data_IF_806928505333
#
_entry.id   IF_806928505333
#
_cell.length_a   1.000
_cell.length_b   1.000
_cell.length_c   1.000
_cell.angle_alpha   90.00
_cell.angle_beta   90.00
_cell.angle_gamma   90.00
#
_symmetry.space_group_name_H-M   'P 1'
#
loop_
_entity.id
_entity.type
_entity.pdbx_description
1 polymer ?
#
# COMPACT_ATOMS: atom_id res chain seq x y z
N UNK A 1 -14.19 27.00 54.21
CA UNK A 1 -14.61 27.10 52.88
C UNK A 1 -13.29 26.00 52.04
N UNK A 2 -13.23 25.32 52.20
CA UNK A 2 -12.27 24.14 51.12
C UNK A 2 -12.61 23.93 49.94
N UNK A 3 -11.54 24.62 49.36
CA UNK A 3 -11.37 24.62 47.92
C UNK A 3 -11.50 23.11 47.39
N UNK A 4 -12.68 22.64 46.89
CA UNK A 4 -12.72 21.27 46.12
C UNK A 4 -12.02 21.07 44.70
N UNK A 5 -10.76 20.09 44.24
CA UNK A 5 -10.86 19.54 43.30
C UNK A 5 -11.08 20.06 41.71
N UNK A 6 -10.33 21.00 41.57
CA UNK A 6 -9.65 21.06 40.24
C UNK A 6 -8.94 19.98 39.60
N UNK A 7 -8.39 19.11 40.36
CA UNK A 7 -7.70 18.28 39.85
C UNK A 7 -8.20 16.92 39.43
N UNK A 8 -9.59 16.99 39.61
CA UNK A 8 -10.35 15.63 39.55
C UNK A 8 -10.42 15.36 37.54
N UNK A 9 -10.97 17.10 37.32
CA UNK A 9 -11.14 16.96 35.86
C UNK A 9 -10.30 16.80 34.71
N UNK A 10 -8.83 17.43 35.58
CA UNK A 10 -8.17 17.39 35.04
C UNK A 10 -7.00 16.14 34.21
N UNK A 11 -7.34 15.08 35.39
CA UNK A 11 -6.55 13.84 35.13
C UNK A 11 -7.71 12.77 34.30
N UNK A 12 -8.63 13.57 34.11
CA UNK A 12 -9.98 12.16 33.34
C UNK A 12 -9.83 12.35 31.94
N UNK A 13 -9.38 13.61 31.42
CA UNK A 13 -9.35 14.25 30.44
C UNK A 13 -7.71 13.84 29.40
N UNK A 14 -6.73 13.43 29.80
CA UNK A 14 -5.55 13.05 29.30
C UNK A 14 -5.99 11.12 28.92
N UNK A 15 -6.61 10.55 29.67
CA UNK A 15 -6.91 9.25 29.87
C UNK A 15 -7.84 9.02 28.16
N UNK A 16 -8.83 9.86 28.31
CA UNK A 16 -9.93 9.62 27.28
C UNK A 16 -9.58 9.44 25.92
N UNK A 17 -8.06 10.78 26.03
CA UNK A 17 -7.31 10.69 24.82
C UNK A 17 -6.63 10.19 24.42
N UNK A 18 -6.39 8.78 25.28
CA UNK A 18 -5.30 7.74 24.62
C UNK A 18 -6.43 6.04 24.72
N UNK A 19 -7.81 6.17 25.46
CA UNK A 19 -8.58 5.61 24.55
C UNK A 19 -9.00 4.69 23.48
N UNK A 20 -8.00 4.77 22.57
CA UNK A 20 -8.17 4.61 21.29
C UNK A 20 -9.08 3.17 21.14
N UNK A 21 -9.98 3.74 20.10
CA UNK A 21 -10.63 2.46 19.74
C UNK A 21 -10.26 1.01 19.47
N UNK A 22 -10.21 0.22 19.36
CA UNK A 22 -9.55 -0.90 18.74
C UNK A 22 -9.76 -0.92 17.44
N UNK A 23 -11.00 -0.15 16.76
CA UNK A 23 -11.58 -0.14 15.76
C UNK A 23 -10.47 0.08 14.71
N UNK A 24 -9.93 0.96 14.66
CA UNK A 24 -8.86 1.94 13.69
C UNK A 24 -8.28 0.47 13.07
N UNK A 25 -7.33 -0.36 13.77
CA UNK A 25 -6.25 -1.84 13.81
C UNK A 25 -7.69 -2.71 13.31
N UNK A 26 -8.83 -2.69 13.59
CA UNK A 26 -9.55 -3.73 13.06
C UNK A 26 -9.93 -3.15 11.41
N UNK A 27 -10.25 -1.90 11.24
CA UNK A 27 -10.63 -1.73 10.02
C UNK A 27 -9.71 -1.53 8.92
N UNK A 28 -8.33 -1.00 9.62
CA UNK A 28 -6.85 -1.57 8.18
C UNK A 28 -6.74 -3.50 8.28
N UNK A 29 -6.98 -3.93 9.09
CA UNK A 29 -6.97 -5.03 8.88
C UNK A 29 -8.02 -5.81 7.92
N UNK A 30 -8.99 -5.13 7.82
CA UNK A 30 -10.66 -5.53 7.03
C UNK A 30 -9.90 -4.99 5.67
N UNK A 31 -9.76 -3.88 5.47
CA UNK A 31 -9.10 -3.24 4.12
C UNK A 31 -7.92 -4.26 3.72
N UNK A 32 -6.85 -4.57 4.81
CA UNK A 32 -5.66 -5.45 4.23
C UNK A 32 -6.67 -7.07 3.60
N UNK A 33 -7.34 -7.31 4.54
CA UNK A 33 -8.24 -8.35 3.98
C UNK A 33 -8.49 -8.09 2.39
N UNK A 34 -9.75 -7.04 2.40
CA UNK A 34 -9.67 -6.89 0.81
C UNK A 34 -8.73 -6.81 -0.11
N UNK A 35 -7.55 -6.28 0.32
CA UNK A 35 -6.10 -5.99 -0.82
C UNK A 35 -6.11 -7.61 -1.13
N UNK A 36 -6.02 -8.51 -0.08
CA UNK A 36 -5.28 -9.74 -0.20
C UNK A 36 -5.57 -10.33 -0.76
N UNK A 37 -7.18 -10.28 -1.07
CA UNK A 37 -8.15 -11.16 -1.61
C UNK A 37 -8.40 -10.62 -3.25
N UNK A 38 -8.11 -9.32 -3.47
CA UNK A 38 -7.80 -8.80 -4.45
C UNK A 38 -6.93 -9.65 -5.33
N UNK A 39 -5.40 -9.74 -4.21
CA UNK A 39 -4.73 -10.32 -4.82
C UNK A 39 -4.24 -11.39 -5.43
N UNK A 40 -5.24 -12.13 -4.52
CA UNK A 40 -5.07 -13.78 -4.99
C UNK A 40 -6.08 -13.52 -6.00
N UNK A 41 -7.66 -12.78 -6.35
CA UNK A 41 -8.18 -13.34 -7.60
C UNK A 41 -7.28 -12.56 -9.12
N UNK A 42 -6.35 -11.65 -8.53
CA UNK A 42 -5.54 -11.06 -9.90
C UNK A 42 -4.52 -12.32 -9.68
N UNK A 43 -3.66 -13.18 -8.99
CA UNK A 43 -3.11 -14.70 -9.14
C UNK A 43 -3.88 -15.31 -10.38
N UNK A 44 -4.78 -15.74 -10.09
CA UNK A 44 -5.63 -16.79 -10.28
C UNK A 44 -5.64 -16.50 -12.16
N UNK A 45 -6.20 -15.20 -12.09
CA UNK A 45 -6.66 -14.46 -13.06
C UNK A 45 -5.44 -14.58 -14.20
N UNK A 46 -4.46 -14.34 -13.95
CA UNK A 46 -3.06 -14.38 -14.81
C UNK A 46 -3.01 -16.27 -14.92
N UNK A 47 -2.93 -16.40 -13.94
CA UNK A 47 -3.05 -18.28 -14.34
C UNK A 47 -3.68 -18.80 -15.22
N UNK A 48 -4.82 -18.00 -15.02
CA UNK A 48 -5.91 -18.95 -16.30
C UNK A 48 -6.10 -17.94 -17.80
N UNK A 49 -5.78 -16.55 -17.96
CA UNK A 49 -6.00 -15.91 -19.12
C UNK A 49 -4.22 -15.48 -19.22
N UNK A 50 -3.60 -15.48 -18.64
CA UNK A 50 -2.27 -14.70 -19.07
C UNK A 50 -2.21 -12.94 -18.64
N UNK A 51 -2.02 -12.53 -19.16
CA UNK A 51 -1.64 -10.83 -19.33
C UNK A 51 -2.52 -10.33 -20.80
N UNK A 52 -2.96 -11.48 -21.42
CA UNK A 52 -4.07 -11.41 -22.77
C UNK A 52 -5.35 -11.41 -22.24
N UNK A 53 -5.58 -11.93 -21.01
CA UNK A 53 -6.99 -12.38 -20.24
C UNK A 53 -8.09 -11.04 -20.58
N UNK A 54 -7.68 -9.50 -21.07
CA UNK A 54 -7.93 -8.16 -20.55
C UNK A 54 -8.01 -7.71 -21.97
N UNK A 55 -8.11 -8.44 -22.97
CA UNK A 55 -8.11 -7.98 -24.81
C UNK A 55 -9.35 -7.76 -25.54
N UNK A 56 -8.65 -6.23 -26.44
CA UNK A 56 -10.00 -5.96 -26.86
C UNK A 56 -10.23 -6.72 -28.24
N UNK A 57 -8.82 -7.31 -28.37
CA UNK A 57 -9.58 -8.48 -29.71
C UNK A 57 -9.35 -10.34 -29.30
N UNK A 58 -9.50 -10.01 -28.27
CA UNK A 58 -9.51 -11.43 -28.00
C UNK A 58 -10.86 -12.25 -28.37
N UNK A 59 -10.69 -13.68 -28.62
CA UNK A 59 -12.07 -14.72 -28.96
C UNK A 59 -12.08 -13.88 -30.46
N UNK A 60 -11.31 -13.86 -31.45
CA UNK A 60 -11.11 -13.83 -32.52
C UNK A 60 -11.61 -12.42 -33.43
N UNK A 61 -11.51 -11.19 -32.79
CA UNK A 61 -11.49 -9.94 -33.02
C UNK A 61 -10.71 -9.82 -33.68
N UNK A 62 -9.54 -10.28 -34.49
CA UNK A 62 -8.83 -9.86 -34.81
C UNK A 62 -9.18 -9.24 -36.35
N UNK A 63 -8.62 -8.14 -36.33
CA UNK A 63 -8.76 -6.61 -37.92
C UNK A 63 -7.71 -7.87 -38.93
N UNK A 64 -8.43 -7.94 -40.13
CA UNK A 64 -7.73 -8.44 -41.43
C UNK A 64 -6.71 -7.86 -41.90
N UNK A 65 -5.98 -8.74 -42.22
CA UNK A 65 -4.52 -7.98 -42.76
C UNK A 65 -5.11 -7.64 -44.12
N UNK A 66 -4.82 -6.13 -44.56
CA UNK A 66 -5.58 -5.06 -45.34
C UNK A 66 -4.60 -5.71 -46.52
N UNK A 67 -3.61 -6.48 -46.71
CA UNK A 67 -2.83 -7.30 -47.85
C UNK A 67 -2.10 -5.84 -48.85
N UNK A 68 -1.58 -6.12 -49.71
CA UNK A 68 -0.43 -5.26 -50.65
C UNK A 68 -1.57 -3.79 -51.04
N UNK A 69 -1.41 -2.68 -51.14
CA UNK A 69 -2.01 -1.53 -51.40
C UNK A 69 -2.31 -1.20 -52.70
N UNK A 70 -3.58 -1.07 -53.19
CA UNK A 70 -4.09 -0.86 -54.89
C UNK A 70 -3.87 0.00 -55.38
N UNK A 71 -2.75 -0.02 -55.92
CA UNK A 71 -1.89 0.95 -56.95
C UNK A 71 -3.11 1.37 -57.78
N UNK A 72 -3.96 0.49 -58.51
CA UNK A 72 -4.86 0.35 -59.73
C UNK A 72 -6.61 0.84 -59.34
N UNK A 73 -6.10 0.79 -58.36
CA UNK A 73 -8.12 0.54 -57.37
C UNK A 73 -8.70 2.07 -57.09
N UNK A 74 -9.98 1.83 -57.10
CA UNK A 74 -10.59 3.30 -57.18
C UNK A 74 -10.48 4.20 -55.54
N UNK A 75 -10.59 5.09 -55.97
CA UNK A 75 -11.00 5.94 -54.31
C UNK A 75 -11.51 5.50 -53.63
N UNK A 76 -12.66 4.83 -53.80
CA UNK A 76 -13.09 4.02 -52.56
C UNK A 76 -12.28 2.64 -51.77
N UNK A 77 -11.91 1.88 -52.78
CA UNK A 77 -10.79 0.87 -52.11
C UNK A 77 -9.59 1.20 -51.94
N UNK A 78 -9.05 2.32 -51.96
CA UNK A 78 -7.70 2.71 -51.49
C UNK A 78 -8.21 3.71 -50.16
N UNK A 79 -9.37 4.46 -50.06
CA UNK A 79 -9.85 5.04 -48.36
C UNK A 79 -9.90 3.57 -47.76
N UNK A 80 -10.87 2.64 -48.33
CA UNK A 80 -11.34 1.42 -47.33
C UNK A 80 -9.97 0.34 -46.96
N UNK A 81 -8.76 0.44 -47.99
CA UNK A 81 -7.72 0.00 -47.48
C UNK A 81 -6.60 0.86 -46.43
N UNK A 82 -6.71 2.07 -46.77
CA UNK A 82 -6.20 2.92 -45.58
C UNK A 82 -6.68 2.75 -44.41
N UNK A 83 -8.59 2.49 -44.14
CA UNK A 83 -8.97 2.63 -42.67
C UNK A 83 -8.84 0.81 -41.85
N UNK A 84 -8.56 0.11 -42.62
CA UNK A 84 -8.12 -1.24 -42.45
C UNK A 84 -6.59 -1.58 -42.19
N UNK A 85 -5.81 -0.77 -42.76
CA UNK A 85 -4.51 -0.91 -42.67
C UNK A 85 -3.84 0.04 -41.02
N UNK A 86 -4.92 1.03 -40.32
CA UNK A 86 -4.54 1.60 -39.27
C UNK A 86 -5.35 0.64 -38.43
N UNK A 87 -6.33 0.07 -38.96
CA UNK A 87 -6.98 -1.29 -37.68
C UNK A 87 -6.05 -2.67 -37.54
N UNK A 88 -5.02 -3.08 -38.42
CA UNK A 88 -4.53 -3.68 -38.62
C UNK A 88 -2.82 -3.32 -37.47
N UNK A 89 -2.77 -1.57 -37.84
CA UNK A 89 -1.40 -1.50 -37.30
C UNK A 89 -1.22 -1.24 -36.04
N UNK A 90 -2.87 -0.70 -35.56
CA UNK A 90 -3.04 -0.82 -33.81
C UNK A 90 -3.39 -2.07 -33.54
N UNK A 91 -3.35 -3.34 -33.91
CA UNK A 91 -3.62 -4.11 -33.54
C UNK A 91 -2.25 -5.15 -33.66
N UNK A 92 -0.95 -4.83 -34.80
CA UNK A 92 0.29 -5.36 -34.25
C UNK A 92 1.08 -4.28 -33.13
N UNK A 93 0.96 -2.93 -33.09
CA UNK A 93 1.07 -2.50 -31.71
C UNK A 93 1.00 -2.91 -30.60
N UNK A 94 -0.32 -3.47 -30.38
CA UNK A 94 -0.68 -4.21 -29.26
C UNK A 94 -0.02 -5.67 -28.93
N UNK A 95 0.27 -6.50 -30.40
CA UNK A 95 1.01 -7.77 -30.38
C UNK A 95 1.88 -7.16 -29.54
N UNK A 96 2.94 -6.82 -30.28
CA UNK A 96 4.12 -6.42 -29.95
C UNK A 96 4.25 -6.02 -28.19
N UNK A 97 3.53 -4.85 -28.03
CA UNK A 97 3.31 -5.04 -26.42
C UNK A 97 3.21 -5.64 -25.48
N UNK A 98 2.06 -6.96 -26.23
CA UNK A 98 2.06 -8.09 -24.92
C UNK A 98 3.54 -8.98 -25.60
N UNK A 99 3.83 -9.40 -26.52
CA UNK A 99 5.01 -9.70 -26.48
C UNK A 99 6.13 -9.33 -25.47
N UNK A 100 6.25 -8.18 -25.55
CA UNK A 100 7.91 -7.24 -24.98
C UNK A 100 6.99 -7.65 -23.68
N UNK A 101 6.03 -6.90 -22.82
CA UNK A 101 5.37 -7.73 -21.66
C UNK A 101 5.58 -8.77 -21.13
N UNK A 102 5.24 -10.20 -22.05
CA UNK A 102 5.68 -11.65 -21.53
C UNK A 102 7.16 -11.65 -21.78
N UNK A 103 8.26 -11.23 -22.67
CA UNK A 103 10.00 -11.20 -22.75
C UNK A 103 10.16 -11.04 -21.36
N UNK A 104 9.14 -9.48 -20.73
CA UNK A 104 9.96 -8.78 -19.78
C UNK A 104 9.78 -9.55 -18.46
N UNK A 105 9.05 -10.79 -18.53
CA UNK A 105 8.73 -11.78 -17.39
C UNK A 105 7.80 -10.90 -16.16
N UNK A 106 7.20 -9.93 -16.64
CA UNK A 106 6.08 -9.33 -15.90
C UNK A 106 5.13 -10.05 -15.12
N UNK A 107 4.66 -11.53 -15.90
CA UNK A 107 4.11 -12.39 -15.45
C UNK A 107 4.33 -13.06 -14.25
N UNK A 108 5.70 -13.62 -14.16
CA UNK A 108 6.11 -14.39 -13.42
C UNK A 108 6.80 -13.70 -12.20
N UNK A 109 7.25 -12.11 -12.40
CA UNK A 109 7.69 -11.21 -11.26
C UNK A 109 5.87 -11.02 -10.60
N UNK A 110 5.07 -10.80 -11.10
CA UNK A 110 3.91 -10.55 -10.55
C UNK A 110 3.40 -11.78 -9.51
N UNK A 111 3.45 -13.04 -10.23
CA UNK A 111 2.44 -13.98 -9.63
C UNK A 111 3.97 -14.66 -8.39
N UNK A 112 5.52 -14.19 -8.74
CA UNK A 112 5.99 -14.43 -6.93
C UNK A 112 5.96 -13.23 -6.25
N UNK A 113 5.44 -12.13 -6.26
CA UNK A 113 5.02 -11.15 -5.11
C UNK A 113 3.97 -11.09 -4.97
N UNK A 114 3.08 -11.43 -5.90
CA UNK A 114 1.35 -11.91 -4.90
C UNK A 114 1.64 -13.36 -4.43
N UNK A 115 2.43 -14.51 -4.36
CA UNK A 115 2.50 -15.21 -3.39
C UNK A 115 3.65 -14.85 -2.24
N UNK A 116 4.24 -13.57 -2.12
CA UNK A 116 5.28 -13.37 -1.09
C UNK A 116 4.11 -12.61 -0.26
N UNK A 117 3.44 -11.75 -1.05
CA UNK A 117 2.00 -11.23 -0.43
C UNK A 117 1.24 -11.68 0.29
N UNK A 118 0.66 -12.94 -0.27
CA UNK A 118 -0.09 -13.68 0.37
C UNK A 118 0.42 -14.29 1.85
N UNK A 119 1.85 -14.97 1.56
CA UNK A 119 2.66 -15.50 2.85
C UNK A 119 2.57 -14.40 4.21
N UNK A 120 2.46 -13.15 3.87
CA UNK A 120 3.34 -12.44 4.80
C UNK A 120 1.77 -11.78 4.92
N UNK A 121 0.68 -10.64 4.13
CA UNK A 121 -0.65 -10.23 4.25
C UNK A 121 -1.00 -11.27 5.67
N UNK A 122 -1.44 -12.64 5.23
CA UNK A 122 -2.25 -13.73 6.05
C UNK A 122 -2.13 -13.26 7.43
N UNK A 123 -0.18 -13.32 8.23
CA UNK A 123 -0.10 -12.84 9.44
C UNK A 123 -0.35 -11.79 9.93
N UNK A 124 -0.13 -10.65 8.65
CA UNK A 124 0.14 -8.99 9.09
C UNK A 124 -1.27 -8.80 9.63
N UNK A 125 -2.64 -9.19 8.65
CA UNK A 125 -4.04 -8.94 9.31
C UNK A 125 -4.10 -9.71 10.50
N UNK A 126 -3.75 -11.09 10.78
CA UNK A 126 -3.65 -11.43 12.11
C UNK A 126 -3.23 -10.73 12.97
N UNK A 127 -1.86 -10.11 13.01
CA UNK A 127 -1.19 -9.30 14.14
C UNK A 127 -1.90 -7.75 14.46
N UNK A 128 -2.68 -7.16 12.83
CA UNK A 128 -3.34 -5.73 13.14
C UNK A 128 -4.97 -6.41 13.84
N UNK A 129 -5.16 -7.11 13.66
CA UNK A 129 -6.51 -7.77 14.20
C UNK A 129 -6.79 -8.08 15.67
N UNK A 130 -5.62 -8.33 16.27
CA UNK A 130 -5.50 -8.92 17.73
C UNK A 130 -4.09 -7.67 18.22
N UNK A 131 -4.50 -6.67 17.54
CA UNK A 131 -2.99 -5.74 18.31
C UNK A 131 -1.57 -6.13 18.63
N UNK A 132 -1.04 -7.52 18.15
CA UNK A 132 -0.16 -7.67 18.65
C UNK A 132 1.34 -7.29 18.64
N UNK A 133 2.17 -7.37 20.26
CA UNK A 133 3.30 -6.27 19.39
C UNK A 133 4.45 -6.67 18.81
N UNK A 134 4.11 -7.47 17.60
CA UNK A 134 5.02 -7.70 16.33
C UNK A 134 4.35 -7.36 15.07
N UNK A 135 3.22 -6.18 15.69
CA UNK A 135 2.40 -6.03 14.46
C UNK A 135 3.09 -4.76 13.42
N UNK A 136 3.77 -4.46 14.21
CA UNK A 136 4.94 -3.28 13.59
C UNK A 136 5.68 -3.84 12.44
N UNK A 137 6.34 -4.75 12.79
CA UNK A 137 7.39 -5.89 11.99
C UNK A 137 6.87 -6.32 10.64
N UNK A 138 5.17 -7.10 11.04
CA UNK A 138 4.77 -7.85 9.66
C UNK A 138 4.29 -6.51 9.17
N UNK A 139 3.61 -5.72 9.99
CA UNK A 139 2.96 -4.57 8.95
C UNK A 139 4.45 -3.82 7.86
N UNK A 140 5.35 -3.85 8.54
CA UNK A 140 6.59 -2.80 7.54
C UNK A 140 7.22 -4.27 6.68
N UNK A 141 7.02 -5.34 7.22
CA UNK A 141 7.83 -6.60 5.93
C UNK A 141 6.47 -6.93 4.79
N UNK A 142 5.20 -6.70 5.24
CA UNK A 142 4.20 -6.62 4.12
C UNK A 142 4.43 -5.51 2.97
N UNK A 143 4.34 -4.32 3.90
CA UNK A 143 4.30 -2.76 3.07
C UNK A 143 6.17 -2.92 2.23
N UNK A 144 6.92 -3.58 2.70
CA UNK A 144 8.27 -3.66 1.94
C UNK A 144 8.09 -4.16 0.33
N UNK A 145 7.73 -5.45 0.97
CA UNK A 145 7.19 -6.52 -0.16
C UNK A 145 6.33 -5.54 -1.51
N UNK A 146 5.40 -5.29 -0.57
CA UNK A 146 4.27 -4.66 -1.67
C UNK A 146 5.00 -3.61 -2.55
N UNK A 147 5.94 -3.00 -2.16
CA UNK A 147 6.33 -1.57 -2.55
C UNK A 147 7.34 -2.04 -3.57
N UNK A 148 8.37 -2.59 -3.35
CA UNK A 148 10.12 -3.81 -4.38
C UNK A 148 8.41 -4.02 -5.33
N UNK A 149 7.77 -5.23 -5.07
CA UNK A 149 7.02 -5.93 -5.95
C UNK A 149 5.93 -4.56 -6.62
N UNK A 150 4.97 -4.05 -6.88
CA UNK A 150 4.63 -2.85 -7.27
C UNK A 150 5.66 -1.60 -7.93
N UNK A 151 6.31 -1.58 -7.41
CA UNK A 151 7.58 -0.38 -8.41
C UNK A 151 8.65 -1.50 -9.19
N UNK A 152 8.78 -2.46 -9.21
CA UNK A 152 9.32 -3.60 -9.90
C UNK A 152 8.64 -3.20 -11.06
N UNK A 153 6.90 -4.22 -11.00
CA UNK A 153 6.55 -4.14 -12.03
C UNK A 153 5.73 -3.02 -12.88
N UNK A 154 5.74 -2.25 -11.91
CA UNK A 154 5.88 -0.79 -12.81
C UNK A 154 6.92 -0.39 -13.52
N UNK A 155 8.27 -0.57 -13.11
CA UNK A 155 9.56 0.10 -13.59
C UNK A 155 9.54 -0.98 -15.16
N UNK A 156 9.44 -1.54 -14.90
CA UNK A 156 9.43 -2.83 -16.31
C UNK A 156 8.52 -2.08 -17.42
N UNK A 157 6.69 -2.76 -16.63
CA UNK A 157 5.84 -2.60 -17.55
C UNK A 157 5.66 -0.92 -18.22
N UNK A 158 6.12 -0.12 -17.12
CA UNK A 158 5.54 1.45 -17.87
C UNK A 158 6.06 1.97 -19.03
N UNK A 159 7.45 1.47 -19.32
CA UNK A 159 7.86 1.93 -20.72
C UNK A 159 7.66 1.34 -22.08
N UNK A 160 7.13 -0.21 -21.94
CA UNK A 160 6.30 -0.84 -22.78
C UNK A 160 5.40 -0.12 -23.30
N UNK A 161 4.36 -0.46 -22.25
CA UNK A 161 2.95 0.74 -22.21
C UNK A 161 3.25 1.68 -22.75
N UNK A 162 4.13 2.29 -22.37
CA UNK A 162 4.14 4.08 -23.00
C UNK A 162 4.28 3.81 -24.76
N UNK A 163 4.99 3.08 -24.95
CA UNK A 163 6.04 2.77 -26.40
C UNK A 163 4.50 2.74 -27.15
N UNK A 164 3.58 1.54 -26.66
CA UNK A 164 2.35 0.76 -26.67
C UNK A 164 1.57 2.77 -27.42
N UNK A 165 1.17 3.78 -26.31
CA UNK A 165 0.46 4.50 -25.77
C UNK A 165 0.72 5.58 -26.78
N UNK A 166 2.41 5.53 -27.56
CA UNK A 166 3.01 6.77 -28.37
C UNK A 166 2.86 5.87 -29.76
N UNK A 167 2.82 5.03 -30.08
CA UNK A 167 2.22 3.88 -31.57
C UNK A 167 0.83 4.16 -31.54
N UNK A 168 -0.21 4.12 -30.43
CA UNK A 168 -0.98 4.50 -31.19
C UNK A 168 -2.20 5.71 -31.65
N UNK A 169 -3.08 5.79 -32.74
CA UNK A 169 -3.20 7.61 -33.07
C UNK A 169 -4.27 7.96 -31.74
N UNK A 170 -3.64 8.96 -30.91
CA UNK A 170 -4.40 9.88 -29.96
C UNK A 170 -3.85 9.53 -28.42
N UNK A 171 -2.99 8.16 -28.90
CA UNK A 171 -2.63 7.79 -27.41
C UNK A 171 -1.28 8.17 -26.47
N UNK A 172 -0.41 9.05 -27.23
CA UNK A 172 0.79 9.47 -27.12
C UNK A 172 0.13 10.77 -25.53
N UNK A 173 -1.11 11.56 -25.81
CA UNK A 173 -1.51 12.22 -24.85
C UNK A 173 -1.66 11.72 -23.30
N UNK A 174 -1.68 10.28 -23.59
CA UNK A 174 -2.06 9.34 -22.26
C UNK A 174 -0.82 8.97 -21.77
N UNK A 175 0.37 9.16 -22.44
CA UNK A 175 1.68 7.91 -22.41
C UNK A 175 2.19 8.61 -20.89
N UNK A 176 2.22 9.55 -20.53
CA UNK A 176 2.33 10.29 -19.46
C UNK A 176 1.76 9.04 -18.09
N UNK A 177 0.50 8.69 -18.22
CA UNK A 177 -0.04 7.80 -16.94
C UNK A 177 0.72 6.55 -16.73
N UNK A 178 1.13 5.69 -18.19
CA UNK A 178 2.28 5.08 -18.00
C UNK A 178 3.59 5.22 -17.18
N UNK A 179 4.12 6.24 -17.47
CA UNK A 179 5.53 6.71 -17.32
C UNK A 179 5.16 6.87 -15.31
N UNK A 180 4.11 7.18 -15.11
CA UNK A 180 4.01 7.89 -13.64
C UNK A 180 3.67 6.72 -12.92
N UNK A 181 3.61 5.63 -13.40
CA UNK A 181 3.07 4.53 -12.66
C UNK A 181 3.84 4.30 -11.66
N UNK A 182 5.25 4.55 -11.74
CA UNK A 182 6.45 4.27 -10.91
C UNK A 182 6.37 4.94 -9.54
N UNK A 183 6.17 6.17 -9.78
CA UNK A 183 5.17 7.30 -8.30
C UNK A 183 4.45 7.07 -8.29
N UNK A 184 3.63 6.39 -8.21
CA UNK A 184 2.22 6.34 -7.91
C UNK A 184 2.08 4.92 -6.72
N UNK A 185 2.81 3.67 -7.37
CA UNK A 185 3.16 2.05 -6.51
C UNK A 185 3.76 2.90 -5.62
N UNK A 186 5.01 4.11 -5.69
CA UNK A 186 6.21 4.26 -4.61
C UNK A 186 5.33 4.85 -3.80
N UNK A 187 3.99 5.86 -3.88
CA UNK A 187 3.34 6.65 -2.75
C UNK A 187 2.59 5.87 -1.92
N UNK A 188 1.62 4.67 -2.77
CA UNK A 188 0.76 3.94 -2.21
C UNK A 188 1.62 3.25 -0.81
N UNK A 189 2.62 2.49 -1.43
CA UNK A 189 3.09 2.18 -0.26
C UNK A 189 4.07 2.62 0.96
N UNK A 190 4.49 3.41 0.18
CA UNK A 190 4.61 4.59 1.38
C UNK A 190 3.90 5.08 2.45
N UNK A 191 2.51 4.97 1.62
CA UNK A 191 1.58 5.79 2.51
C UNK A 191 1.30 4.60 3.73
N UNK A 192 1.21 3.23 3.38
CA UNK A 192 0.76 2.17 3.94
C UNK A 192 1.59 1.71 5.02
N UNK A 193 2.84 2.14 4.84
CA UNK A 193 4.27 2.43 5.97
C UNK A 193 3.87 3.19 6.95
N UNK A 194 3.62 4.10 6.53
CA UNK A 194 3.20 5.15 6.86
C UNK A 194 2.21 4.79 8.53
N UNK A 195 0.84 4.14 7.59
CA UNK A 195 -0.51 4.04 8.49
C UNK A 195 0.10 2.70 9.15
N UNK A 196 1.22 1.89 9.16
CA UNK A 196 1.26 1.06 10.32
C UNK A 196 1.62 1.21 10.97
N UNK A 197 3.13 2.66 11.06
CA UNK A 197 3.62 3.44 12.28
C UNK A 197 3.05 3.65 12.98
N UNK A 198 2.19 4.66 12.49
CA UNK A 198 0.83 5.31 13.36
C UNK A 198 0.05 4.71 14.13
N UNK A 199 -0.61 3.31 13.50
CA UNK A 199 -1.39 2.31 14.12
C UNK A 199 -0.85 1.50 15.76
N UNK A 200 0.75 1.38 15.09
CA UNK A 200 1.68 0.84 16.21
C UNK A 200 1.73 1.63 17.44
N UNK A 201 2.03 3.13 16.83
CA UNK A 201 2.37 4.00 18.17
C UNK A 201 0.82 4.55 18.82
N UNK A 202 -0.43 4.17 18.24
CA UNK A 202 -1.51 4.57 18.84
C UNK A 202 -1.34 3.19 19.88
N UNK A 203 -1.22 1.94 19.27
CA UNK A 203 -1.90 1.03 20.81
C UNK A 203 -0.68 0.59 21.50
N UNK A 204 0.90 0.73 21.11
CA UNK A 204 1.83 0.42 21.95
C UNK A 204 2.51 1.43 22.53
N UNK A 205 2.74 3.37 22.60
CA UNK A 205 3.21 3.76 22.84
C UNK A 205 2.90 3.94 24.15
N UNK A 206 2.12 3.46 25.44
CA UNK A 206 1.75 3.79 26.78
C UNK A 206 2.85 2.41 27.64
N UNK A 207 3.57 1.52 26.75
CA UNK A 207 4.27 0.18 27.80
C UNK A 207 5.79 0.58 27.77
N UNK A 208 5.74 2.17 27.08
CA UNK A 208 7.01 2.31 27.18
C UNK A 208 7.39 4.05 27.82
N UNK A 209 6.24 5.12 27.53
CA UNK A 209 6.30 6.03 28.85
C UNK A 209 6.73 6.14 30.10
N UNK A 210 7.90 6.09 30.65
CA UNK A 210 8.14 6.28 32.04
C UNK A 210 7.30 6.38 33.09
N UNK A 211 6.52 6.27 33.54
CA UNK A 211 5.76 6.96 34.95
C UNK A 211 7.04 8.41 34.90
N UNK A 212 6.09 9.41 34.60
CA UNK A 212 6.82 10.54 35.12
C UNK A 212 8.06 10.78 35.52
N UNK A 213 8.92 11.11 35.82
CA UNK A 213 10.16 11.04 36.36
C UNK A 213 9.99 12.60 37.55
N UNK A 214 8.27 12.86 37.79
CA UNK A 214 8.43 13.86 39.16
C UNK A 214 7.71 12.89 39.72
N UNK A 215 7.54 11.78 39.95
CA UNK A 215 7.45 11.33 40.68
C UNK A 215 8.41 10.24 41.33
N UNK A 216 9.08 10.68 42.03
CA UNK A 216 10.47 9.96 42.90
C UNK A 216 9.86 9.94 43.86
N UNK A 217 9.74 8.97 44.66
CA UNK A 217 9.47 8.74 45.98
C UNK A 217 10.24 9.37 46.82
N UNK A 218 10.61 10.35 47.12
CA UNK A 218 11.51 10.70 47.94
C UNK A 218 10.82 9.96 49.45
N UNK A 219 12.06 8.97 49.81
CA UNK A 219 11.96 8.34 51.10
C UNK A 219 12.64 9.36 52.08
N UNK A 220 11.85 10.22 52.86
CA UNK A 220 11.43 11.05 53.50
C UNK A 220 12.48 9.81 55.28
N UNK A 221 13.65 10.03 55.43
CA UNK A 221 14.30 9.16 56.47
C UNK A 221 13.01 9.31 57.44
N UNK A 222 12.99 8.76 58.04
CA UNK A 222 12.20 8.36 59.96
C UNK A 222 13.37 9.17 60.59
N UNK A 223 12.65 10.58 61.20
CA UNK A 223 13.55 11.22 61.79
C UNK A 223 13.06 10.95 62.87
N UNK A 224 13.61 9.99 63.75
CA UNK A 224 13.66 9.56 65.25
C UNK A 224 13.76 10.90 65.93
N UNK A 225 12.36 11.21 66.54
CA UNK A 225 12.26 12.32 67.52
C UNK A 225 13.85 11.81 68.45
N UNK A 226 14.39 12.69 68.38
CA UNK A 226 15.25 12.70 69.47
C UNK A 226 14.58 13.88 70.36
N UNK A 227 14.52 13.11 71.85
CA UNK A 227 14.19 13.63 73.18
C UNK A 227 15.34 14.43 73.45
N UNK A 228 15.03 15.98 72.93
CA UNK A 228 15.71 16.86 73.96
C UNK A 228 15.87 17.31 74.92
N UNK A 229 15.39 16.69 76.37
CA UNK A 229 14.94 17.20 77.70
C UNK A 229 15.88 18.40 77.09
N UNK A 230 15.14 19.89 77.70
CA UNK A 230 15.26 21.05 77.91
C UNK A 230 14.64 20.83 79.66
N UNK A 231 15.46 20.32 80.39
CA UNK A 231 15.18 20.81 82.07
C UNK A 231 16.08 22.23 82.35
N UNK A 232 15.61 23.44 82.35
CA UNK A 232 15.88 24.58 83.67
C UNK A 232 15.20 25.90 83.44
N UNK A 233 14.24 25.86 84.31
CA UNK A 233 14.10 26.34 85.76
C UNK A 233 14.13 27.96 85.68
N UNK A 234 13.17 28.61 86.28
CA UNK A 234 13.31 29.82 87.33
C UNK A 234 12.99 30.88 85.73
N UNK A 235 12.04 31.82 86.23
CA UNK A 235 11.55 32.80 87.50
C UNK A 235 10.03 32.58 87.38
#
# INVERSE_FOLDING_TARGET
>A
MVKESTNFVIAMDINSINDHSPWWARAFAIFLGFMLLLTVANFFYLEIFGINGINHYTFGNEPPDPGSYPENGTEEEQRNYNNSLREWDDYQSYMEMMDDLEESYVTEISQIFAVLTILIGIPTIAMFWTQNEKMLHFGLAFGAISIIGEVWKAYISSEIVANFMESVPGGGDYAWIAKTSIFTSSMCGILYIALAIVLHNMYHNLNDLPESGFHVKVDTPYIETVDHGDNDIQH
#
